data_IF_105353970455
#
_entry.id   IF_105353970455
#
_cell.length_a   1.000
_cell.length_b   1.000
_cell.length_c   1.000
_cell.angle_alpha   90.00
_cell.angle_beta   90.00
_cell.angle_gamma   90.00
#
_symmetry.space_group_name_H-M   'P 1'
#
loop_
_entity.id
_entity.type
_entity.pdbx_description
1 polymer ?
#
# COMPACT_ATOMS: atom_id res chain seq x y z
N UNK A 1 10.41 -8.97 48.90
CA UNK A 1 10.18 -8.49 47.45
C UNK A 1 10.88 -10.05 47.00
N UNK A 2 9.98 -10.82 46.50
CA UNK A 2 10.20 -12.50 45.83
C UNK A 2 11.66 -12.35 44.73
N UNK A 3 12.31 -12.95 44.34
CA UNK A 3 12.96 -12.91 43.12
C UNK A 3 12.40 -12.96 41.70
N UNK A 4 11.44 -13.85 41.82
CA UNK A 4 9.77 -13.89 40.93
C UNK A 4 9.73 -12.48 40.60
N UNK A 5 9.15 -11.33 41.68
CA UNK A 5 8.73 -9.96 41.15
C UNK A 5 9.82 -9.51 40.42
N UNK A 6 11.34 -9.34 40.84
CA UNK A 6 12.56 -8.86 40.13
C UNK A 6 12.72 -9.32 38.80
N UNK A 7 12.39 -10.43 38.53
CA UNK A 7 12.18 -11.28 36.98
C UNK A 7 10.96 -10.62 36.20
N UNK A 8 10.29 -10.66 36.86
CA UNK A 8 9.06 -10.42 35.97
C UNK A 8 9.08 -8.76 35.75
N UNK A 9 9.38 -7.85 36.28
CA UNK A 9 9.69 -6.42 36.36
C UNK A 9 10.96 -6.34 35.56
N UNK A 10 11.81 -6.85 35.03
CA UNK A 10 12.75 -6.70 34.17
C UNK A 10 12.90 -6.74 33.17
N UNK A 11 12.13 -8.37 32.93
CA UNK A 11 11.56 -9.00 31.52
C UNK A 11 10.24 -7.48 31.40
N UNK A 12 9.43 -6.84 31.41
CA UNK A 12 8.55 -5.82 31.45
C UNK A 12 9.62 -4.70 31.00
N UNK A 13 10.47 -4.47 31.91
CA UNK A 13 11.56 -3.36 31.18
C UNK A 13 12.20 -3.22 29.78
N UNK A 14 12.58 -4.51 29.88
CA UNK A 14 13.34 -4.62 28.74
C UNK A 14 12.68 -5.13 27.23
N UNK A 15 11.14 -5.78 28.00
CA UNK A 15 10.09 -5.70 26.52
C UNK A 15 9.85 -3.89 26.23
N UNK A 16 9.38 -3.43 27.17
CA UNK A 16 9.10 -1.74 26.84
C UNK A 16 10.28 -1.02 26.27
N UNK A 17 11.59 -1.21 26.39
CA UNK A 17 13.02 -0.97 25.64
C UNK A 17 12.95 -1.23 24.11
N UNK A 18 12.15 -2.46 24.00
CA UNK A 18 12.09 -3.11 22.50
C UNK A 18 11.18 -2.46 22.07
N UNK A 19 10.15 -2.24 22.54
CA UNK A 19 8.60 -1.49 21.76
C UNK A 19 8.78 -0.34 21.39
N UNK A 20 9.76 0.17 22.59
CA UNK A 20 9.82 2.28 22.54
C UNK A 20 11.22 2.63 21.23
N UNK A 21 12.17 1.37 21.11
CA UNK A 21 13.12 1.47 19.64
C UNK A 21 12.39 1.06 18.41
N UNK A 22 11.81 0.12 18.66
CA UNK A 22 10.60 -0.01 17.33
C UNK A 22 9.83 0.99 16.88
N UNK A 23 9.38 1.49 17.76
CA UNK A 23 8.66 2.67 17.40
C UNK A 23 8.96 3.90 16.79
N UNK A 24 10.35 4.15 17.71
CA UNK A 24 11.26 5.32 17.00
C UNK A 24 12.27 5.08 15.61
N UNK A 25 11.94 3.72 15.49
CA UNK A 25 12.96 2.93 13.94
C UNK A 25 11.99 3.40 13.30
N UNK A 26 10.26 3.02 13.18
CA UNK A 26 9.37 2.84 12.24
C UNK A 26 8.78 4.18 12.02
N UNK A 27 9.23 5.37 12.76
CA UNK A 27 8.75 6.46 12.75
C UNK A 27 9.77 7.32 11.67
N UNK A 28 11.10 6.83 11.42
CA UNK A 28 12.28 7.49 11.17
C UNK A 28 12.68 6.82 9.75
N UNK A 29 11.58 5.41 9.57
CA UNK A 29 12.09 4.25 7.89
C UNK A 29 10.95 3.83 7.30
N UNK A 30 11.00 4.02 6.36
CA UNK A 30 9.61 3.62 5.50
C UNK A 30 9.91 1.74 5.34
N UNK A 31 9.12 0.96 5.63
CA UNK A 31 9.43 -0.67 6.44
C UNK A 31 9.03 -1.12 4.39
N UNK A 32 9.34 -1.52 4.01
CA UNK A 32 9.19 -2.34 3.00
C UNK A 32 7.88 -4.02 3.55
N UNK A 33 7.09 -3.41 2.99
CA UNK A 33 5.59 -4.63 3.19
C UNK A 33 5.54 -6.08 1.68
N UNK A 34 5.56 -5.13 0.33
CA UNK A 34 5.26 -6.48 -0.34
C UNK A 34 5.59 -5.68 -1.72
N UNK A 35 6.36 -6.08 -2.74
CA UNK A 35 6.46 -5.41 -3.88
C UNK A 35 6.24 -6.79 -4.83
N UNK A 36 4.87 -6.18 -6.17
CA UNK A 36 4.87 -7.13 -7.12
C UNK A 36 4.66 -6.68 -8.63
N UNK A 37 5.29 -7.24 -9.50
CA UNK A 37 5.84 -7.07 -10.25
C UNK A 37 5.12 -7.82 -11.57
N UNK A 38 4.55 -7.61 -12.73
CA UNK A 38 4.01 -7.89 -14.05
C UNK A 38 4.21 -7.94 -15.04
N UNK A 39 4.58 -8.56 -15.80
CA UNK A 39 4.94 -8.33 -17.12
C UNK A 39 3.91 -8.33 -17.85
N UNK A 40 2.89 -7.35 -18.62
CA UNK A 40 1.96 -7.04 -19.41
C UNK A 40 2.18 -6.49 -21.24
N UNK A 41 1.44 -6.78 -22.23
CA UNK A 41 1.32 -6.18 -23.80
C UNK A 41 0.34 -5.42 -23.83
N UNK A 42 -0.64 -5.12 -22.31
CA UNK A 42 -1.20 -3.73 -22.59
C UNK A 42 -0.75 -3.09 -22.46
N UNK A 43 -1.51 -1.91 -23.46
CA UNK A 43 -0.96 -0.53 -24.00
C UNK A 43 -0.79 0.41 -22.77
N UNK A 44 0.36 1.24 -22.36
CA UNK A 44 0.54 1.83 -21.57
C UNK A 44 -0.69 3.46 -21.27
N UNK A 45 -1.48 3.53 -22.50
CA UNK A 45 -2.73 4.19 -22.23
C UNK A 45 -3.85 3.63 -21.46
N UNK A 46 -3.99 2.52 -21.84
CA UNK A 46 -4.69 1.49 -20.95
C UNK A 46 -4.45 1.26 -19.31
N UNK A 47 -3.18 0.91 -19.28
CA UNK A 47 -2.76 0.96 -17.97
C UNK A 47 -2.71 2.24 -16.96
N UNK A 48 -3.21 3.08 -17.80
CA UNK A 48 -2.97 4.60 -17.03
C UNK A 48 -4.23 5.16 -16.75
N UNK A 49 -5.11 4.84 -17.82
CA UNK A 49 -6.39 4.96 -17.47
C UNK A 49 -7.33 4.07 -16.40
N UNK A 50 -7.12 2.96 -16.20
CA UNK A 50 -7.10 2.00 -15.14
C UNK A 50 -6.51 2.48 -14.08
N UNK A 51 -5.57 3.33 -13.22
CA UNK A 51 -5.29 3.65 -12.58
C UNK A 51 -5.71 5.36 -12.36
N UNK A 52 -5.89 6.09 -13.74
CA UNK A 52 -6.54 7.39 -13.28
C UNK A 52 -8.00 7.33 -13.36
N UNK A 53 -8.89 6.79 -13.61
CA UNK A 53 -9.84 6.64 -13.28
C UNK A 53 -10.61 6.12 -11.81
N UNK A 54 -10.46 6.76 -10.78
CA UNK A 54 -10.52 6.45 -9.38
C UNK A 54 -11.58 5.37 -9.14
N UNK A 55 -12.82 6.41 -9.62
CA UNK A 55 -14.30 5.52 -9.50
C UNK A 55 -14.47 4.03 -9.99
N UNK A 56 -13.38 3.81 -11.08
CA UNK A 56 -13.76 2.87 -12.09
C UNK A 56 -12.65 1.74 -11.43
N UNK A 57 -11.91 1.64 -10.35
CA UNK A 57 -11.00 1.06 -9.58
C UNK A 57 -11.38 -0.23 -9.18
N UNK A 58 -12.70 -0.27 -8.88
CA UNK A 58 -13.60 -1.24 -8.68
C UNK A 58 -13.78 -2.58 -9.23
N UNK A 59 -13.58 -2.36 -11.06
CA UNK A 59 -13.88 -3.06 -11.93
C UNK A 59 -12.43 -4.10 -11.54
N UNK A 60 -11.50 -4.04 -11.20
CA UNK A 60 -9.91 -4.83 -10.88
C UNK A 60 -9.54 -4.64 -9.58
N UNK A 61 -10.31 -4.11 -8.51
CA UNK A 61 -9.79 -4.29 -7.16
C UNK A 61 -11.27 -4.55 -6.73
N UNK A 62 -11.54 -6.14 -6.39
CA UNK A 62 -12.62 -6.83 -5.70
C UNK A 62 -12.33 -6.60 -4.44
N UNK A 63 -11.53 -6.18 -3.48
CA UNK A 63 -12.05 -5.49 -2.39
C UNK A 63 -12.48 -4.55 -1.71
N UNK A 64 -12.50 -3.69 -3.43
CA UNK A 64 -13.35 -2.23 -3.03
C UNK A 64 -14.97 -2.11 -2.48
N UNK A 65 -15.74 -1.68 -1.70
CA UNK A 65 -16.90 -1.36 -2.19
C UNK A 65 -16.94 0.20 -3.11
N UNK A 66 -16.44 0.70 -2.65
CA UNK A 66 -16.05 1.82 -3.60
C UNK A 66 -14.26 2.87 -3.36
N UNK A 67 -14.23 3.56 -4.17
CA UNK A 67 -13.33 4.43 -4.16
C UNK A 67 -13.31 5.74 -4.96
N UNK A 68 -13.04 6.71 -3.80
CA UNK A 68 -13.51 8.35 -4.73
C UNK A 68 -12.40 9.19 -4.11
N UNK A 69 -12.27 9.98 -5.00
CA UNK A 69 -11.41 11.45 -5.24
C UNK A 69 -12.16 12.86 -5.14
N UNK A 70 -11.92 13.66 -4.14
CA UNK A 70 -12.36 15.23 -3.75
C UNK A 70 -11.64 15.82 -5.20
N UNK A 71 -11.28 15.34 -6.16
CA UNK A 71 -10.60 16.16 -7.47
C UNK A 71 -10.27 15.95 -8.54
N UNK A 72 -9.21 16.79 -9.05
CA UNK A 72 -8.81 15.89 -10.36
C UNK A 72 -7.83 14.89 -9.51
N UNK A 73 -6.95 13.95 -10.44
CA UNK A 73 -5.95 12.77 -10.56
C UNK A 73 -4.65 13.60 -10.16
N UNK A 74 -3.91 14.02 -9.57
CA UNK A 74 -3.14 15.19 -9.27
C UNK A 74 -2.93 14.92 -7.26
N UNK A 75 -1.36 15.47 -7.29
CA UNK A 75 -0.80 15.01 -6.49
C UNK A 75 -1.55 16.12 -5.66
N UNK A 76 -1.51 16.10 -4.25
CA UNK A 76 -2.40 16.59 -3.19
C UNK A 76 -3.62 16.16 -2.90
N UNK A 77 -3.91 16.03 -3.59
CA UNK A 77 -5.96 15.77 -3.80
C UNK A 77 -6.03 14.04 -2.51
N UNK A 78 -6.88 14.65 -1.91
CA UNK A 78 -7.34 13.41 -0.97
C UNK A 78 -8.63 12.72 -1.80
N UNK A 79 -9.07 11.45 -1.39
CA UNK A 79 -10.15 10.65 -1.48
C UNK A 79 -10.77 10.13 -0.24
N UNK A 80 -11.85 9.29 -0.50
CA UNK A 80 -12.02 8.11 0.46
C UNK A 80 -12.12 6.96 -0.25
N UNK A 81 -11.64 5.90 0.32
CA UNK A 81 -11.74 4.99 -0.22
C UNK A 81 -12.77 3.56 1.27
N UNK A 82 -13.52 2.73 0.55
CA UNK A 82 -14.40 1.79 1.40
C UNK A 82 -13.97 0.55 1.14
N UNK A 83 -13.01 -0.08 1.47
CA UNK A 83 -12.89 -1.68 1.27
C UNK A 83 -14.31 -2.83 2.13
N UNK A 84 -14.72 -3.61 1.43
CA UNK A 84 -16.20 -4.45 1.96
C UNK A 84 -15.76 -4.94 3.57
N UNK A 85 -16.45 -4.65 4.46
CA UNK A 85 -16.45 -5.02 5.66
C UNK A 85 -15.68 -4.55 7.01
N UNK A 86 -15.01 -2.76 6.18
CA UNK A 86 -14.29 -2.01 6.79
C UNK A 86 -15.35 -0.52 7.01
N UNK A 87 -14.72 0.23 8.00
CA UNK A 87 -15.13 1.71 7.90
C UNK A 87 -14.38 2.03 6.88
N UNK A 88 -14.91 2.96 6.05
CA UNK A 88 -14.01 4.23 5.23
C UNK A 88 -13.42 4.78 5.40
N UNK A 89 -11.96 5.09 4.84
CA UNK A 89 -11.19 5.65 5.48
C UNK A 89 -10.56 6.85 4.26
N UNK A 90 -9.68 7.60 4.97
CA UNK A 90 -9.40 8.86 4.12
C UNK A 90 -7.84 8.81 3.81
N UNK A 91 -7.65 8.94 2.09
CA UNK A 91 -6.56 8.82 1.00
C UNK A 91 -6.03 10.05 0.83
N UNK A 92 -4.48 10.07 0.19
CA UNK A 92 -3.69 11.43 -0.43
C UNK A 92 -3.31 10.64 -1.81
N UNK A 93 -3.51 11.16 -2.94
CA UNK A 93 -2.07 10.79 -4.02
C UNK A 93 -1.46 11.61 -3.89
N UNK A 94 0.20 11.03 -3.11
CA UNK A 94 1.18 11.83 -2.63
C UNK A 94 2.09 12.28 -4.25
N UNK A 95 2.31 11.45 -5.32
CA UNK A 95 3.12 11.79 -5.92
C UNK A 95 2.06 10.95 -7.32
N UNK A 96 1.87 12.33 -8.75
CA UNK A 96 1.54 12.05 -10.05
C UNK A 96 2.66 12.13 -11.07
N UNK A 97 3.05 10.88 -11.93
CA UNK A 97 3.79 11.08 -13.18
C UNK A 97 3.12 10.19 -14.27
N UNK A 98 2.25 11.07 -15.02
CA UNK A 98 1.47 10.82 -16.53
C UNK A 98 2.24 9.87 -16.62
N UNK A 99 1.10 8.71 -17.33
CA UNK A 99 1.43 7.49 -17.94
C UNK A 99 2.95 6.42 -17.25
N UNK A 100 3.57 7.42 -16.42
CA UNK A 100 4.69 6.83 -16.00
C UNK A 100 4.32 5.85 -14.39
N UNK A 101 3.80 6.34 -13.41
CA UNK A 101 3.65 6.52 -12.03
C UNK A 101 2.81 7.20 -11.01
N UNK A 102 2.04 6.30 -9.64
CA UNK A 102 1.40 7.60 -8.46
C UNK A 102 1.69 6.79 -7.60
N UNK A 103 1.55 7.59 -6.67
CA UNK A 103 1.40 6.81 -5.20
C UNK A 103 0.70 7.55 -4.53
N UNK A 104 0.02 6.44 -3.64
CA UNK A 104 -1.85 6.92 -3.19
C UNK A 104 -0.56 6.59 -2.11
N UNK A 105 -1.27 7.07 -0.40
CA UNK A 105 -1.20 7.26 1.44
C UNK A 105 -2.39 7.45 1.93
N UNK A 106 -2.54 5.79 2.43
CA UNK A 106 -4.07 5.89 3.31
C UNK A 106 -2.88 5.71 4.60
N UNK A 107 -4.08 6.38 5.57
CA UNK A 107 -3.79 6.20 7.18
C UNK A 107 -4.41 5.50 8.00
N UNK A 108 -4.12 4.30 7.68
CA UNK A 108 -5.27 3.20 8.78
C UNK A 108 -4.80 3.13 9.54
N UNK A 109 -3.50 3.42 10.54
CA UNK A 109 -3.39 3.70 11.77
C UNK A 109 -2.58 4.66 12.10
N UNK A 110 -3.36 4.86 13.78
CA UNK A 110 -2.52 6.03 14.44
C UNK A 110 -1.25 6.64 14.13
N UNK A 111 -1.08 7.69 13.82
CA UNK A 111 0.41 7.88 13.24
C UNK A 111 1.20 7.12 12.30
N UNK A 112 0.54 6.58 11.40
CA UNK A 112 1.52 5.74 10.68
C UNK A 112 0.64 5.42 9.28
N UNK A 113 1.05 5.51 8.10
CA UNK A 113 0.60 5.53 6.82
C UNK A 113 1.31 4.00 5.95
N UNK A 114 0.41 4.26 4.91
CA UNK A 114 1.25 3.03 3.84
C UNK A 114 1.04 3.60 2.59
N UNK A 115 2.34 3.37 2.09
CA UNK A 115 2.33 4.67 0.56
C UNK A 115 2.23 3.38 -0.51
N UNK A 116 1.80 3.01 -1.23
CA UNK A 116 0.98 2.37 -2.33
C UNK A 116 1.52 2.85 -3.59
N UNK A 117 3.05 2.35 -4.08
CA UNK A 117 3.57 2.65 -5.49
C UNK A 117 3.39 1.83 -6.54
N UNK A 118 2.63 2.42 -7.46
CA UNK A 118 2.65 2.12 -8.64
C UNK A 118 3.78 2.95 -9.82
N UNK A 119 4.07 1.80 -10.50
CA UNK A 119 5.13 2.04 -11.80
C UNK A 119 4.48 1.56 -12.94
N UNK A 120 4.73 2.21 -14.22
CA UNK A 120 4.87 1.64 -15.49
C UNK A 120 5.86 1.87 -16.33
N UNK A 121 6.85 0.43 -16.32
CA UNK A 121 8.52 0.61 -16.86
C UNK A 121 8.31 0.05 -18.54
N UNK A 122 8.73 0.39 -19.39
CA UNK A 122 9.24 -0.68 -20.82
C UNK A 122 9.55 -1.45 -20.64
N UNK A 123 9.66 -2.86 -20.74
CA UNK A 123 10.08 -4.06 -20.96
C UNK A 123 11.02 -4.71 -21.56
N UNK A 124 12.34 -5.32 -21.61
CA UNK A 124 12.62 -5.72 -22.83
C UNK A 124 12.29 -6.73 -23.98
N UNK A 125 11.01 -6.83 -23.81
CA UNK A 125 10.31 -7.92 -24.95
C UNK A 125 9.26 -6.90 -25.77
N UNK A 126 9.21 -5.27 -25.32
CA UNK A 126 8.25 -4.68 -25.94
C UNK A 126 6.78 -3.95 -25.87
N UNK A 127 7.01 -4.73 -23.99
CA UNK A 127 5.38 -4.48 -23.61
C UNK A 127 6.07 -3.42 -22.27
N UNK A 128 5.25 -3.61 -20.88
CA UNK A 128 5.64 -2.89 -20.02
C UNK A 128 5.51 -3.97 -19.07
N UNK A 129 6.60 -4.08 -17.92
CA UNK A 129 6.41 -4.02 -16.55
C UNK A 129 5.93 -3.26 -15.38
N UNK A 130 4.41 -3.90 -14.93
CA UNK A 130 3.75 -3.16 -13.62
C UNK A 130 4.07 -3.25 -12.68
N UNK A 131 4.67 -2.53 -11.73
CA UNK A 131 4.66 -2.91 -10.20
C UNK A 131 4.05 -1.83 -9.30
N UNK A 132 3.66 -2.78 -8.12
CA UNK A 132 3.05 -2.45 -7.15
C UNK A 132 4.12 -2.47 -5.84
N UNK A 133 4.26 -1.35 -5.15
CA UNK A 133 5.18 -1.75 -4.07
C UNK A 133 4.80 -0.84 -2.67
N UNK A 134 4.95 -1.42 -1.62
CA UNK A 134 3.68 -1.05 -0.55
C UNK A 134 4.93 -1.09 0.39
N UNK A 135 5.19 0.13 1.42
CA UNK A 135 5.44 0.39 2.32
C UNK A 135 4.78 1.06 3.85
N UNK A 136 5.43 0.78 4.23
CA UNK A 136 4.74 1.53 5.85
C UNK A 136 5.31 2.38 6.52
N UNK A 137 5.05 3.34 6.83
CA UNK A 137 5.82 4.44 7.77
C UNK A 137 5.12 5.22 8.99
N UNK A 138 5.91 4.92 10.61
CA UNK A 138 5.24 5.17 11.39
C UNK A 138 5.80 4.17 12.87
N UNK A 139 5.54 4.27 13.83
CA UNK A 139 5.63 3.81 15.44
C UNK A 139 5.05 2.53 15.26
N UNK A 140 4.23 2.46 14.47
CA UNK A 140 3.22 1.28 14.30
C UNK A 140 3.59 0.35 13.07
N UNK A 141 4.38 0.92 12.58
CA UNK A 141 4.77 -0.17 11.22
C UNK A 141 5.75 -1.41 11.14
N UNK A 142 6.29 -1.17 12.05
CA UNK A 142 7.57 -2.30 12.67
C UNK A 142 6.83 -3.20 13.54
N UNK A 143 5.65 -3.09 14.16
CA UNK A 143 5.00 -3.66 15.20
C UNK A 143 4.15 -4.49 14.24
N UNK A 144 3.13 -3.71 13.26
CA UNK A 144 2.52 -4.39 12.97
C UNK A 144 2.99 -5.70 11.32
N UNK A 145 4.39 -5.28 10.72
CA UNK A 145 4.63 -5.34 9.81
C UNK A 145 4.38 -6.82 9.48
N UNK A 146 4.20 -8.00 10.44
CA UNK A 146 4.04 -9.70 9.96
C UNK A 146 2.64 -9.31 9.63
N UNK A 147 1.59 -9.16 10.45
CA UNK A 147 0.30 -8.89 9.91
C UNK A 147 0.19 -8.45 8.42
N UNK A 148 0.60 -6.92 8.46
CA UNK A 148 0.56 -6.28 7.23
C UNK A 148 1.30 -6.63 5.52
N UNK A 149 2.00 -7.68 5.69
CA UNK A 149 3.00 -8.67 5.41
C UNK A 149 2.40 -9.80 4.77
N UNK A 150 1.38 -10.87 5.49
CA UNK A 150 0.49 -11.71 6.18
C UNK A 150 -0.87 -10.93 5.18
N UNK A 151 -1.81 -10.17 5.08
CA UNK A 151 -2.44 -9.49 4.22
C UNK A 151 -2.50 -9.55 2.88
N UNK A 152 -1.25 -8.65 2.40
CA UNK A 152 -0.80 -7.90 1.89
C UNK A 152 0.06 -8.81 0.61
N UNK A 153 0.74 -9.62 1.29
CA UNK A 153 1.45 -10.83 0.21
C UNK A 153 0.36 -11.49 -0.38
N UNK A 154 -1.24 -11.63 0.13
CA UNK A 154 -1.88 -12.65 -0.88
C UNK A 154 -2.97 -11.60 -1.40
N UNK A 155 -2.98 -10.36 -1.03
CA UNK A 155 -4.08 -9.58 -1.58
C UNK A 155 -3.53 -9.04 -2.83
N UNK A 156 -2.82 -8.64 -2.82
CA UNK A 156 -1.17 -7.39 -3.71
C UNK A 156 -1.32 -8.10 -5.01
N UNK A 157 -0.68 -9.34 -5.12
CA UNK A 157 -0.68 -10.44 -6.04
C UNK A 157 -1.66 -10.59 -6.92
N UNK A 158 -2.91 -10.74 -6.58
CA UNK A 158 -4.12 -11.26 -6.91
C UNK A 158 -4.82 -9.61 -7.43
N UNK A 159 -4.44 -8.56 -6.59
CA UNK A 159 -5.36 -7.40 -7.91
C UNK A 159 -4.52 -6.64 -8.42
N UNK A 160 -3.16 -6.98 -8.91
CA UNK A 160 -2.17 -6.84 -9.86
C UNK A 160 -2.67 -8.40 -10.86
N UNK A 161 -2.52 -9.11 -11.12
CA UNK A 161 -3.13 -10.24 -11.96
C UNK A 161 -4.51 -9.34 -12.39
N UNK A 162 -5.40 -9.28 -11.74
CA UNK A 162 -6.95 -9.13 -12.43
C UNK A 162 -6.67 -7.45 -13.41
N UNK A 163 -5.75 -6.83 -12.70
CA UNK A 163 -5.39 -5.65 -13.30
C UNK A 163 -5.07 -5.55 -14.53
N UNK A 164 -3.86 -6.71 -14.76
CA UNK A 164 -2.87 -6.85 -15.91
C UNK A 164 -4.18 -7.37 -16.38
N UNK A 165 -4.82 -8.45 -16.40
CA UNK A 165 -6.15 -9.24 -17.34
C UNK A 165 -7.24 -8.35 -17.57
N UNK A 166 -7.32 -7.18 -17.18
CA UNK A 166 -8.31 -6.02 -17.07
C UNK A 166 -7.66 -5.38 -18.53
N UNK A 167 -6.47 -5.03 -18.36
CA UNK A 167 -5.83 -4.31 -19.39
C UNK A 167 -5.69 -4.66 -20.84
N UNK A 168 -5.27 -6.12 -20.59
CA UNK A 168 -4.91 -6.76 -21.86
C UNK A 168 -6.17 -6.75 -22.30
N UNK A 169 -7.60 -6.98 -21.88
CA UNK A 169 -8.62 -7.46 -22.84
C UNK A 169 -9.03 -6.04 -23.12
N UNK A 170 -8.90 -4.61 -22.34
CA UNK A 170 -9.04 -3.58 -23.46
C UNK A 170 -8.13 -3.13 -24.34
N UNK A 171 -7.22 -3.36 -24.72
CA UNK A 171 -5.90 -2.73 -25.53
C UNK A 171 -6.27 -3.44 -26.82
#
# INVERSE_FOLDING_TARGET
MTRLRKVILSITGALLGVIALLAVIGSVRDTHVVTVTRSTDASRDVLWDLWADVPARTEWDKGLEYIELDGPFEAGTTGTVKVEGQDPINYEVVAVDPKNSYTDRFNSLPWTHTDWHHEIEPNGDGGYDVTWRLEARGPLSLLTLPVLKGIFGEEVPTAVDEFVALAESRS
#
